data_IF_498071857285
#
_entry.id   IF_498071857285
#
_cell.length_a   1.000
_cell.length_b   1.000
_cell.length_c   1.000
_cell.angle_alpha   90.00
_cell.angle_beta   90.00
_cell.angle_gamma   90.00
#
_symmetry.space_group_name_H-M   'P 1'
#
loop_
_entity.id
_entity.type
_entity.pdbx_description
1 polymer ?
#
# COMPACT_ATOMS: atom_id res chain seq x y z
N UNK A 1 -9.95 8.45 -16.03
CA UNK A 1 -11.99 8.46 -16.50
C UNK A 1 -12.20 7.28 -17.19
N UNK A 2 -11.11 6.29 -17.57
CA UNK A 2 -11.28 4.92 -18.27
C UNK A 2 -11.34 3.82 -17.22
N UNK A 3 -10.76 4.08 -16.35
CA UNK A 3 -10.90 3.16 -15.17
C UNK A 3 -12.23 3.69 -14.45
N UNK A 4 -12.71 4.92 -14.06
CA UNK A 4 -14.13 4.80 -13.44
C UNK A 4 -15.09 3.83 -14.65
N UNK A 5 -14.84 3.94 -15.68
CA UNK A 5 -16.36 3.93 -16.53
C UNK A 5 -15.73 2.19 -16.76
N UNK A 6 -14.69 1.51 -16.23
CA UNK A 6 -14.67 -0.03 -15.87
C UNK A 6 -14.95 -0.62 -15.13
N UNK A 7 -15.19 0.58 -13.72
CA UNK A 7 -15.51 0.06 -12.74
C UNK A 7 -16.89 0.61 -12.69
N UNK A 8 -17.64 1.21 -13.44
CA UNK A 8 -19.20 0.71 -13.93
C UNK A 8 -19.73 -0.31 -14.48
N UNK A 9 -18.88 -0.38 -15.41
CA UNK A 9 -19.62 -1.77 -16.10
C UNK A 9 -19.25 -3.05 -15.26
N UNK A 10 -18.33 -2.96 -14.23
CA UNK A 10 -17.87 -4.02 -13.36
C UNK A 10 -18.91 -4.14 -12.26
N UNK A 11 -19.59 -3.52 -11.74
CA UNK A 11 -20.95 -3.07 -10.86
C UNK A 11 -21.70 -2.78 -11.32
N UNK A 12 -22.34 -2.50 -12.91
CA UNK A 12 -23.57 -3.20 -13.50
C UNK A 12 -23.70 -4.49 -13.91
N UNK A 13 -22.57 -5.46 -14.21
CA UNK A 13 -22.63 -6.84 -14.21
C UNK A 13 -23.15 -7.22 -13.65
N UNK A 14 -23.00 -6.69 -11.72
CA UNK A 14 -23.06 -7.82 -10.48
C UNK A 14 -22.31 -8.43 -9.75
N UNK A 15 -21.55 -9.37 -10.70
CA UNK A 15 -20.64 -9.96 -10.66
C UNK A 15 -19.79 -9.97 -9.10
N UNK A 16 -19.67 -8.83 -8.70
CA UNK A 16 -18.20 -8.50 -7.75
C UNK A 16 -19.10 -7.94 -6.71
N UNK A 17 -18.69 -8.62 -5.11
CA UNK A 17 -18.78 -8.21 -3.71
C UNK A 17 -18.39 -7.33 -3.77
N UNK A 18 -17.21 -7.04 -4.36
CA UNK A 18 -16.18 -5.43 -3.91
C UNK A 18 -15.49 -5.02 -5.20
N UNK A 19 -15.16 -3.70 -4.82
CA UNK A 19 -13.93 -3.25 -5.72
C UNK A 19 -12.67 -2.95 -4.36
N UNK A 20 -11.90 -3.19 -5.05
CA UNK A 20 -10.18 -2.96 -4.32
C UNK A 20 -9.75 -2.00 -5.31
N UNK A 21 -9.69 -0.82 -5.02
CA UNK A 21 -8.94 0.49 -5.40
C UNK A 21 -7.41 0.74 -5.27
N UNK A 22 -6.66 -0.03 -6.13
CA UNK A 22 -5.23 0.08 -6.80
C UNK A 22 -4.33 1.52 -7.40
N UNK A 23 -3.41 1.53 -7.46
CA UNK A 23 -2.65 2.66 -8.46
C UNK A 23 -0.94 2.47 -8.86
N UNK A 24 -0.95 2.90 -10.19
CA UNK A 24 0.56 2.66 -10.21
C UNK A 24 1.08 1.32 -11.26
N UNK A 25 2.67 0.82 -11.39
CA UNK A 25 2.66 -0.23 -11.81
C UNK A 25 4.07 -0.58 -11.00
N UNK A 26 3.96 -2.10 -11.08
CA UNK A 26 5.37 -2.71 -10.64
C UNK A 26 6.25 -2.83 -11.85
N UNK A 27 6.26 -2.42 -12.94
CA UNK A 27 6.97 -2.51 -14.18
C UNK A 27 8.01 -1.03 -14.62
N UNK A 28 6.61 -0.05 -14.20
CA UNK A 28 6.85 1.09 -14.92
C UNK A 28 7.31 2.50 -14.16
N UNK A 29 6.41 2.40 -12.79
CA UNK A 29 6.77 3.27 -11.52
C UNK A 29 5.85 2.68 -10.09
N UNK A 30 6.60 1.63 -9.67
CA UNK A 30 6.58 1.02 -8.73
C UNK A 30 6.63 1.79 -7.47
N UNK A 31 7.48 2.52 -7.29
CA UNK A 31 7.22 3.49 -6.44
C UNK A 31 5.87 4.86 -6.40
N UNK A 32 5.27 4.58 -7.26
CA UNK A 32 3.71 5.51 -7.05
C UNK A 32 2.36 4.00 -6.56
N UNK A 33 2.99 2.73 -6.47
CA UNK A 33 2.41 2.07 -5.50
C UNK A 33 2.38 1.90 -3.83
N UNK A 34 3.80 2.44 -3.56
CA UNK A 34 4.95 2.07 -2.25
C UNK A 34 5.73 3.80 -2.12
N UNK A 35 4.71 4.76 -2.27
CA UNK A 35 5.44 5.99 -1.52
C UNK A 35 5.87 5.98 -0.49
N UNK A 36 7.10 7.04 -0.70
CA UNK A 36 7.63 6.87 0.60
C UNK A 36 9.25 7.06 -0.39
N UNK A 37 10.25 6.73 0.48
CA UNK A 37 11.94 6.52 0.07
C UNK A 37 12.10 5.54 -0.87
N UNK A 38 12.70 5.27 -1.62
CA UNK A 38 13.44 4.84 -2.74
C UNK A 38 14.10 3.63 -1.87
N UNK A 39 14.29 2.61 -2.12
CA UNK A 39 15.06 1.70 -1.50
C UNK A 39 16.24 0.63 -2.47
N UNK A 40 17.03 1.84 -3.22
CA UNK A 40 17.63 1.62 -4.75
C UNK A 40 18.53 0.68 -3.95
N UNK A 41 19.84 0.84 -3.22
CA UNK A 41 20.68 0.17 -2.36
C UNK A 41 20.16 -1.12 -1.99
N UNK A 42 19.13 -1.68 -1.63
CA UNK A 42 18.34 -2.76 -1.45
C UNK A 42 17.88 -3.48 -2.54
N UNK A 43 17.17 -2.70 -3.52
CA UNK A 43 17.11 -3.58 -5.01
C UNK A 43 18.05 -4.25 -5.36
N UNK A 44 19.34 -3.12 -5.48
CA UNK A 44 20.67 -3.42 -6.26
C UNK A 44 21.25 -4.46 -5.11
N UNK A 45 20.69 -4.91 -4.18
CA UNK A 45 21.55 -6.04 -3.55
C UNK A 45 20.86 -6.91 -3.57
N UNK A 46 20.09 -7.36 -3.80
CA UNK A 46 18.83 -8.08 -4.50
C UNK A 46 18.97 -9.20 -6.15
N UNK A 47 19.52 -8.37 -6.61
CA UNK A 47 20.27 -8.76 -7.89
C UNK A 47 21.35 -9.29 -7.86
N UNK A 48 22.04 -10.23 -9.24
CA UNK A 48 23.14 -10.49 -9.44
C UNK A 48 23.63 -9.36 -10.50
N UNK A 49 25.05 -9.15 -10.50
CA UNK A 49 26.01 -8.81 -11.68
C UNK A 49 25.17 -9.01 -13.23
N UNK A 50 25.39 -8.61 -14.06
CA UNK A 50 25.55 -6.82 -14.08
C UNK A 50 24.65 -6.47 -13.63
N UNK A 51 23.42 -6.50 -13.52
CA UNK A 51 21.91 -5.40 -13.06
C UNK A 51 22.17 -4.83 -11.90
N UNK A 52 22.84 -5.57 -11.02
CA UNK A 52 23.04 -4.48 -9.64
C UNK A 52 23.88 -3.75 -10.39
N UNK A 53 24.35 -3.66 -10.81
CA UNK A 53 25.37 -2.07 -11.03
C UNK A 53 24.54 -1.70 -12.21
N UNK A 54 24.45 -1.99 -13.15
CA UNK A 54 22.99 -1.15 -14.04
C UNK A 54 21.94 -0.14 -12.78
N UNK A 55 21.81 -1.00 -12.07
CA UNK A 55 20.96 -0.10 -10.74
C UNK A 55 21.18 0.42 -10.35
N UNK A 56 22.56 0.44 -9.77
CA UNK A 56 23.53 1.54 -8.99
C UNK A 56 23.23 2.98 -9.42
N UNK A 57 23.89 2.61 -11.05
CA UNK A 57 24.39 3.45 -11.58
C UNK A 57 22.68 4.28 -12.17
N UNK A 58 21.96 3.82 -12.43
CA UNK A 58 20.76 4.53 -13.13
C UNK A 58 19.38 4.29 -12.30
N UNK A 59 19.49 3.54 -11.56
CA UNK A 59 18.35 3.88 -10.79
C UNK A 59 17.30 4.28 -10.24
N UNK A 60 17.96 5.35 -10.13
CA UNK A 60 16.98 6.91 -9.42
C UNK A 60 16.37 7.52 -10.25
N UNK A 61 16.77 6.95 -12.01
CA UNK A 61 15.25 7.58 -13.09
C UNK A 61 14.45 6.39 -13.00
N UNK A 62 14.14 5.35 -12.50
CA UNK A 62 13.24 4.59 -12.06
C UNK A 62 12.67 4.41 -11.38
N UNK A 63 13.32 4.19 -10.28
CA UNK A 63 12.50 4.44 -9.01
C UNK A 63 12.69 5.60 -8.23
N UNK A 64 11.61 6.81 -9.28
CA UNK A 64 11.18 7.78 -8.48
C UNK A 64 10.68 8.05 -6.83
N UNK A 65 11.29 9.03 -6.08
CA UNK A 65 10.23 9.26 -4.75
C UNK A 65 9.09 9.55 -4.86
N UNK A 66 7.97 9.61 -4.14
CA UNK A 66 6.72 9.94 -4.19
C UNK A 66 6.71 10.57 -2.63
N UNK A 67 6.48 11.78 -1.92
CA UNK A 67 6.39 11.96 -0.88
C UNK A 67 5.13 10.92 -0.16
N UNK A 68 5.41 10.49 1.24
CA UNK A 68 4.62 9.65 2.23
C UNK A 68 3.58 10.29 2.68
N UNK A 69 2.41 9.90 2.55
CA UNK A 69 1.09 10.59 3.26
C UNK A 69 0.06 9.27 4.14
N UNK A 70 -0.18 9.41 5.20
CA UNK A 70 -1.71 8.27 5.12
C UNK A 70 -2.19 8.56 4.15
N UNK A 71 -3.47 7.52 4.06
CA UNK A 71 -4.17 7.13 2.87
C UNK A 71 -4.03 8.03 1.51
N UNK A 72 -2.78 7.85 1.25
CA UNK A 72 -2.20 8.37 0.09
C UNK A 72 -2.72 8.23 -1.24
N UNK A 73 -3.96 7.34 -1.56
CA UNK A 73 -4.89 7.03 -2.69
C UNK A 73 -6.38 7.70 -2.39
N UNK A 74 -6.46 7.91 -1.04
CA UNK A 74 -8.17 8.47 -0.92
C UNK A 74 -8.57 9.38 -1.87
N UNK A 75 -7.91 10.51 -1.98
CA UNK A 75 -8.31 11.54 -3.19
C UNK A 75 -8.91 10.98 -4.33
N UNK A 76 -8.06 9.73 -5.28
CA UNK A 76 -8.31 9.37 -6.24
C UNK A 76 -9.92 8.15 -5.75
N UNK A 77 -9.29 7.61 -4.96
CA UNK A 77 -10.98 6.60 -4.27
C UNK A 77 -11.94 6.84 -3.97
N UNK A 78 -12.17 8.02 -3.56
CA UNK A 78 -13.17 8.97 -3.64
C UNK A 78 -13.45 9.06 -4.58
N UNK A 79 -13.64 9.76 -6.18
CA UNK A 79 -13.86 9.76 -6.98
C UNK A 79 -14.59 8.65 -7.74
N UNK A 80 -13.80 6.83 -7.53
CA UNK A 80 -15.06 5.96 -7.80
C UNK A 80 -16.04 5.72 -6.51
N UNK A 81 -15.67 6.50 -5.34
CA UNK A 81 -16.94 6.31 -4.15
C UNK A 81 -18.01 6.90 -4.61
N UNK A 82 -17.90 8.13 -4.83
CA UNK A 82 -19.04 9.30 -5.25
C UNK A 82 -20.00 8.63 -6.39
N UNK A 83 -19.29 7.40 -7.31
CA UNK A 83 -19.93 7.10 -8.72
C UNK A 83 -20.48 5.60 -8.92
N UNK A 84 -19.99 5.02 -8.12
CA UNK A 84 -20.25 3.90 -7.26
C UNK A 84 -20.90 3.49 -6.13
N UNK A 85 -21.83 2.59 -6.34
CA UNK A 85 -23.04 1.91 -4.83
C UNK A 85 -22.21 0.23 -4.23
N UNK A 86 -21.67 -0.31 -5.22
CA UNK A 86 -21.18 -1.46 -4.37
C UNK A 86 -19.78 -1.60 -3.56
N UNK A 87 -19.64 -2.48 -2.29
CA UNK A 87 -18.83 -1.85 -1.32
C UNK A 87 -17.03 -1.37 -2.02
N UNK A 88 -16.40 -0.74 -1.63
CA UNK A 88 -15.39 -0.48 -2.13
C UNK A 88 -14.42 -1.00 -0.81
N UNK A 89 -13.03 -0.63 -1.19
CA UNK A 89 -12.28 -1.17 -0.64
C UNK A 89 -10.94 0.20 -0.48
N UNK A 90 -10.56 0.68 0.31
CA UNK A 90 -9.38 1.85 0.48
C UNK A 90 -8.09 1.13 0.65
N UNK A 91 -7.25 1.25 -0.06
CA UNK A 91 -6.08 0.37 -0.23
C UNK A 91 -5.03 1.94 -0.29
N UNK A 92 -3.76 1.88 0.09
CA UNK A 92 -2.37 2.74 0.04
C UNK A 92 -1.86 3.60 1.25
N UNK A 93 -1.63 3.23 2.02
CA UNK A 93 -1.23 4.13 3.30
C UNK A 93 -2.38 3.70 4.80
N UNK A 94 -2.90 2.54 4.42
CA UNK A 94 -3.61 2.29 5.61
C UNK A 94 -2.80 2.10 6.80
N UNK A 95 -2.49 2.29 8.01
CA UNK A 95 -1.77 1.77 8.97
C UNK A 95 -1.96 1.75 10.31
N UNK A 96 -2.49 2.74 10.59
CA UNK A 96 -3.65 3.07 12.04
C UNK A 96 -4.69 3.41 12.03
N UNK A 97 -5.58 3.20 13.38
CA UNK A 97 -7.16 3.15 13.38
C UNK A 97 -7.63 4.53 12.92
N UNK A 98 -6.87 5.54 13.08
CA UNK A 98 -7.05 7.14 12.58
C UNK A 98 -7.45 6.77 10.62
N UNK A 99 -6.68 6.37 10.38
CA UNK A 99 -6.64 5.98 8.79
C UNK A 99 -7.81 5.43 8.61
N UNK A 100 -8.21 4.20 9.69
CA UNK A 100 -9.15 3.32 9.38
C UNK A 100 -10.56 3.75 9.70
N UNK A 101 -10.82 4.48 10.87
CA UNK A 101 -11.79 5.47 11.40
C UNK A 101 -12.19 6.70 9.68
N UNK A 102 -11.02 6.88 9.42
CA UNK A 102 -11.52 7.81 8.22
C UNK A 102 -11.93 7.11 6.87
N UNK A 103 -11.35 6.30 6.22
CA UNK A 103 -12.01 5.59 5.90
C UNK A 103 -13.49 5.41 5.53
N UNK A 104 -13.91 4.45 6.82
CA UNK A 104 -15.28 4.09 6.76
C UNK A 104 -15.84 5.42 6.81
N UNK A 105 -15.78 6.24 7.99
CA UNK A 105 -16.16 7.88 7.44
C UNK A 105 -16.77 7.87 5.78
N UNK A 106 -15.79 7.80 5.63
CA UNK A 106 -15.59 8.45 3.65
C UNK A 106 -16.55 7.72 3.10
N UNK A 107 -17.01 6.58 3.62
CA UNK A 107 -17.87 5.38 2.32
C UNK A 107 -17.43 4.30 2.37
N UNK A 108 -15.95 4.22 2.50
CA UNK A 108 -15.48 2.88 2.07
C UNK A 108 -15.92 1.26 3.12
N UNK A 109 -16.07 0.67 2.78
CA UNK A 109 -16.83 -0.68 3.66
C UNK A 109 -15.41 -1.08 4.30
N UNK A 110 -14.45 -1.42 3.38
CA UNK A 110 -13.17 -2.13 4.08
C UNK A 110 -11.75 -1.24 3.60
N UNK A 111 -10.48 -1.31 4.43
CA UNK A 111 -9.58 -0.74 4.21
C UNK A 111 -8.18 -2.00 4.18
N UNK A 112 -7.70 -2.07 2.77
CA UNK A 112 -6.29 -2.51 2.81
C UNK A 112 -5.15 -2.57 3.02
N UNK A 113 -4.62 -3.94 4.25
CA UNK A 113 -3.72 -3.63 4.48
C UNK A 113 -2.18 -4.61 4.51
N UNK A 114 -1.59 -3.79 4.30
CA UNK A 114 0.42 -4.84 3.92
C UNK A 114 1.36 -4.45 4.69
N UNK A 115 1.97 -3.66 4.40
CA UNK A 115 2.98 -3.70 5.25
C UNK A 115 3.04 -3.59 6.85
N UNK A 116 2.25 -2.61 6.69
CA UNK A 116 1.77 -2.83 8.36
C UNK A 116 1.44 -3.87 9.20
N UNK A 117 0.56 -4.95 8.36
CA UNK A 117 1.01 -6.19 8.79
C UNK A 117 1.98 -7.62 8.95
N UNK A 118 2.66 -6.77 7.67
CA UNK A 118 4.24 -7.44 8.08
C UNK A 118 4.98 -7.44 8.91
N UNK A 119 4.83 -6.05 9.20
CA UNK A 119 5.31 -5.57 10.70
C UNK A 119 5.05 -6.20 11.82
N UNK A 120 4.02 -6.06 12.33
CA UNK A 120 2.80 -6.08 13.21
C UNK A 120 2.05 -7.71 13.14
N UNK A 121 2.13 -8.86 12.71
CA UNK A 121 0.84 -9.36 12.67
C UNK A 121 -0.37 -9.89 13.39
N UNK A 122 0.28 -9.19 14.62
CA UNK A 122 -1.05 -8.96 15.97
C UNK A 122 -1.74 -7.45 15.57
N UNK A 123 -1.15 -6.59 14.95
CA UNK A 123 -1.56 -5.20 15.03
C UNK A 123 -2.52 -5.01 14.93
N UNK A 124 -3.97 -5.33 14.00
CA UNK A 124 -4.97 -5.66 14.21
C UNK A 124 -5.92 -5.68 15.57
N UNK A 125 -5.49 -6.95 16.78
CA UNK A 125 -5.53 -7.37 17.57
C UNK A 125 -5.35 -6.42 18.49
N UNK A 126 -4.62 -5.63 18.75
CA UNK A 126 -3.95 -4.89 19.77
C UNK A 126 -4.50 -3.40 19.61
N UNK A 127 -5.38 -2.75 17.91
CA UNK A 127 -5.61 -1.86 17.81
C UNK A 127 -7.41 -2.30 18.51
N UNK A 128 -7.95 -3.43 18.25
CA UNK A 128 -9.29 -3.50 18.59
C UNK A 128 -9.32 -3.56 19.83
N UNK A 129 -8.42 -4.08 20.90
CA UNK A 129 -8.47 -3.93 22.23
C UNK A 129 -8.36 -2.77 22.83
N UNK A 130 -7.53 -2.11 22.01
CA UNK A 130 -7.45 -0.27 22.88
C UNK A 130 -8.41 -0.02 22.31
N UNK A 131 -9.59 -0.45 21.64
CA UNK A 131 -10.52 0.33 21.61
C UNK A 131 -10.39 1.84 20.97
N UNK A 132 -11.46 2.57 22.24
CA UNK A 132 -11.49 4.54 22.03
C UNK A 132 -10.41 5.20 22.51
N UNK A 133 -9.37 4.63 22.76
CA UNK A 133 -8.50 5.03 23.48
C UNK A 133 -6.94 5.49 22.37
N UNK A 134 -7.08 4.87 21.03
CA UNK A 134 -6.42 5.47 20.42
C UNK A 134 -4.97 5.37 20.09
N UNK A 135 -4.48 5.33 21.04
CA UNK A 135 -2.99 4.80 21.55
C UNK A 135 -1.92 3.89 20.94
N UNK A 136 -2.10 2.87 20.21
CA UNK A 136 -1.62 2.17 19.33
C UNK A 136 -1.03 2.46 18.15
N UNK A 137 0.06 2.78 17.69
CA UNK A 137 0.72 3.02 16.62
C UNK A 137 1.57 2.01 15.75
N UNK A 138 1.28 1.97 14.46
CA UNK A 138 1.96 0.53 13.49
C UNK A 138 3.55 1.09 13.77
N UNK A 139 4.70 0.07 14.26
CA UNK A 139 6.38 -0.07 13.91
C UNK A 139 6.83 0.24 12.32
N UNK A 140 5.31 -0.03 11.10
CA UNK A 140 6.42 -0.02 9.83
C UNK A 140 6.18 1.73 9.88
N UNK A 141 7.61 1.88 9.31
CA UNK A 141 7.85 3.48 8.85
C UNK A 141 7.72 3.56 7.71
N UNK A 142 7.42 2.64 6.67
CA UNK A 142 7.23 3.57 5.51
C UNK A 142 8.87 2.92 4.24
N UNK A 143 9.52 2.93 4.77
CA UNK A 143 11.19 2.38 4.33
C UNK A 143 11.13 1.94 3.17
N UNK A 144 10.08 1.05 2.84
CA UNK A 144 10.15 0.11 1.43
C UNK A 144 11.04 -0.76 1.29
N UNK A 145 12.02 -0.95 2.15
CA UNK A 145 13.19 -1.88 2.38
C UNK A 145 12.79 -3.38 2.37
N UNK A 146 11.18 -3.80 2.79
CA UNK A 146 10.83 -4.64 2.60
C UNK A 146 10.17 -5.35 0.93
N UNK A 147 10.25 -4.75 0.31
CA UNK A 147 9.68 -4.78 -1.12
C UNK A 147 11.06 -5.50 -1.54
N UNK A 148 12.34 -5.22 -1.79
CA UNK A 148 13.79 -6.23 -2.05
C UNK A 148 13.57 -7.70 -1.84
N UNK A 149 12.83 -7.61 -0.55
CA UNK A 149 13.39 -9.08 0.24
C UNK A 149 12.35 -9.96 -0.61
N UNK A 150 11.43 -9.67 -1.24
CA UNK A 150 10.42 -10.99 -1.96
C UNK A 150 11.39 -11.23 -2.93
N UNK A 151 12.09 -11.55 -3.85
CA UNK A 151 13.40 -12.20 -4.20
C UNK A 151 13.96 -13.51 -3.48
N UNK A 152 13.85 -13.07 -2.01
CA UNK A 152 14.35 -14.54 -1.34
C UNK A 152 13.56 -14.81 -0.19
N UNK A 153 12.99 -13.62 0.77
CA UNK A 153 12.06 -13.88 1.93
C UNK A 153 11.16 -12.83 1.97
N UNK A 154 10.24 -12.45 1.96
CA UNK A 154 9.55 -11.66 2.45
C UNK A 154 9.53 -11.50 3.96
N UNK A 155 10.23 -10.24 4.69
CA UNK A 155 9.93 -9.85 5.49
C UNK A 155 10.27 -7.97 6.01
N UNK A 156 9.83 -7.70 7.01
CA UNK A 156 10.17 -6.49 7.40
C UNK A 156 11.62 -6.41 8.12
N UNK A 157 12.21 -5.33 7.68
CA UNK A 157 13.67 -4.82 8.02
C UNK A 157 13.71 -4.42 9.17
N UNK A 158 12.26 -3.90 9.47
CA UNK A 158 12.20 -3.10 11.41
C UNK A 158 12.65 -3.83 12.42
N UNK A 159 11.29 -5.30 12.39
CA UNK A 159 10.58 -6.12 13.07
C UNK A 159 11.13 -7.27 12.82
N UNK A 160 11.75 -7.70 11.89
CA UNK A 160 12.11 -9.11 11.12
C UNK A 160 11.33 -10.04 10.99
N UNK A 161 10.10 -9.49 11.05
CA UNK A 161 8.84 -10.41 10.53
C UNK A 161 8.39 -10.32 8.92
N UNK A 162 7.82 -11.54 8.62
CA UNK A 162 7.47 -12.77 9.59
C UNK A 162 8.55 -13.85 9.89
N UNK A 163 9.08 -13.58 11.42
CA UNK A 163 10.31 -14.68 11.38
C UNK A 163 9.92 -16.31 11.58
#
# INVERSE_FOLDING_TARGET
>A
EEALQTAKWLQDDGGLDALELTAGSSLLNPMYLFRGDAPLKEFAAAQKPPISWGMRMTGNKFLREYPYQDAYLLRDAMRFRKELTLPLILLGGVTNRETMDRAMADGFEFVAMGRALLAEPDLLNRIQADGDAHSVKSLCTHCNKCMPTIYSRTLCVVTGAPG
#
